data_IF_027118179457
#
_entry.id   IF_027118179457
#
_cell.length_a   1.000
_cell.length_b   1.000
_cell.length_c   1.000
_cell.angle_alpha   90.00
_cell.angle_beta   90.00
_cell.angle_gamma   90.00
#
_symmetry.space_group_name_H-M   'P 1'
#
loop_
_entity.id
_entity.type
_entity.pdbx_description
1 polymer ?
#
# COMPACT_ATOMS: atom_id res chain seq x y z
N UNK A 1 24.08 -0.41 14.94
CA UNK A 1 25.32 -0.24 13.51
C UNK A 1 24.49 0.68 12.23
N UNK A 2 25.18 1.74 12.15
CA UNK A 2 24.62 2.54 11.16
C UNK A 2 25.25 2.07 9.78
N UNK A 3 24.79 1.83 8.63
CA UNK A 3 25.40 1.37 7.64
C UNK A 3 24.91 2.60 6.35
N UNK A 4 24.30 3.89 6.75
CA UNK A 4 24.04 4.82 5.58
C UNK A 4 23.37 5.50 6.22
N UNK A 5 24.10 6.97 5.59
CA UNK A 5 22.75 8.15 5.82
C UNK A 5 23.06 8.69 4.56
N UNK A 6 21.60 9.67 4.56
CA UNK A 6 21.35 10.72 3.45
C UNK A 6 20.56 11.77 3.89
N UNK A 7 20.75 12.64 4.15
CA UNK A 7 20.30 14.32 4.25
C UNK A 7 19.57 14.97 3.20
N UNK A 8 18.92 15.08 2.84
CA UNK A 8 18.20 16.05 1.60
C UNK A 8 17.18 17.31 1.99
N UNK A 9 17.25 18.28 1.64
CA UNK A 9 16.05 19.50 1.44
C UNK A 9 15.06 19.17 0.61
N UNK A 10 15.14 18.18 -0.14
CA UNK A 10 13.52 18.24 -1.27
C UNK A 10 12.76 17.55 -0.39
N UNK A 11 11.54 18.03 -0.66
CA UNK A 11 10.74 17.19 0.50
C UNK A 11 9.63 15.95 -0.39
N UNK A 12 10.43 15.60 -1.40
CA UNK A 12 9.92 14.64 -2.20
C UNK A 12 11.12 13.33 -1.61
N UNK A 13 10.06 12.31 -0.97
CA UNK A 13 10.85 11.22 -1.05
C UNK A 13 11.09 10.07 -2.08
N UNK A 14 11.23 10.63 -3.17
CA UNK A 14 10.44 9.76 -4.75
C UNK A 14 11.92 9.08 -5.04
N UNK A 15 13.10 9.37 -4.32
CA UNK A 15 14.48 8.68 -4.67
C UNK A 15 15.31 8.44 -3.48
N UNK A 16 14.34 8.51 -2.32
CA UNK A 16 15.63 8.61 -1.55
C UNK A 16 16.15 6.87 -0.74
N UNK A 17 15.36 6.57 -1.32
CA UNK A 17 15.34 4.95 -1.02
C UNK A 17 16.34 4.23 -1.78
N UNK A 18 16.90 4.62 -3.61
CA UNK A 18 17.91 4.01 -3.90
C UNK A 18 18.96 4.68 -3.31
N UNK A 19 18.93 6.07 -3.50
CA UNK A 19 20.37 6.93 -2.75
C UNK A 19 21.03 5.99 -1.53
N UNK A 20 20.51 5.77 -0.41
CA UNK A 20 20.34 5.35 0.45
C UNK A 20 20.64 3.65 0.66
N UNK A 21 20.18 2.89 0.11
CA UNK A 21 20.15 1.55 -0.01
C UNK A 21 21.83 1.13 -1.02
N UNK A 22 22.03 1.87 -2.15
CA UNK A 22 23.13 1.90 -2.37
C UNK A 22 24.61 1.80 -1.29
N UNK A 23 24.59 2.89 -0.57
CA UNK A 23 25.43 2.67 0.52
C UNK A 23 25.05 1.73 1.40
N UNK A 24 24.38 1.16 1.57
CA UNK A 24 24.14 -0.29 2.85
C UNK A 24 24.92 -0.80 2.04
N UNK A 25 24.49 -1.38 0.81
CA UNK A 25 24.96 -2.53 0.34
C UNK A 25 26.70 -2.22 -0.17
N UNK A 26 27.17 -1.33 -0.28
CA UNK A 26 28.66 -0.47 -0.43
C UNK A 26 29.50 -1.16 1.38
N UNK A 27 28.57 -0.67 1.88
CA UNK A 27 29.28 -0.66 3.80
C UNK A 27 28.97 -1.81 4.62
N UNK A 28 28.00 -2.54 4.01
CA UNK A 28 27.50 -3.80 4.56
C UNK A 28 28.10 -5.65 3.60
N UNK A 29 28.14 -6.34 4.19
CA UNK A 29 28.77 -7.33 3.61
C UNK A 29 27.81 -8.50 3.53
N UNK A 30 26.25 -7.69 3.39
CA UNK A 30 25.29 -8.67 3.76
C UNK A 30 23.98 -7.93 2.97
N UNK A 31 23.41 -8.01 2.42
CA UNK A 31 22.57 -7.65 1.43
C UNK A 31 20.95 -7.58 2.64
N UNK A 32 20.13 -6.92 3.24
CA UNK A 32 19.23 -7.16 3.66
C UNK A 32 17.84 -7.71 2.86
N UNK A 33 17.10 -8.40 3.11
CA UNK A 33 15.86 -9.10 3.10
C UNK A 33 14.82 -8.05 2.70
N UNK A 34 14.27 -7.49 3.32
CA UNK A 34 13.40 -6.62 3.91
C UNK A 34 13.92 -4.97 4.37
N UNK A 35 12.51 -3.74 3.85
CA UNK A 35 12.86 -2.79 4.61
C UNK A 35 11.78 -2.21 5.11
N UNK A 36 11.72 -1.72 6.17
CA UNK A 36 10.75 -1.29 6.71
C UNK A 36 11.08 0.41 6.47
N UNK A 37 10.00 1.38 6.04
CA UNK A 37 9.60 2.62 6.20
C UNK A 37 8.20 3.28 6.12
N UNK A 38 8.52 4.61 6.15
CA UNK A 38 7.18 5.08 6.17
C UNK A 38 6.41 5.54 4.86
N UNK A 39 4.97 5.66 5.17
CA UNK A 39 4.45 6.06 3.91
C UNK A 39 5.14 6.98 2.74
N UNK A 40 5.73 8.22 3.27
CA UNK A 40 6.18 9.17 1.98
C UNK A 40 7.02 8.28 1.45
N UNK A 41 7.48 7.42 1.23
CA UNK A 41 8.68 6.33 0.44
C UNK A 41 7.49 5.27 -0.72
N UNK A 42 6.10 4.85 -0.26
CA UNK A 42 5.48 4.19 -0.80
C UNK A 42 5.32 5.04 -2.10
N UNK A 43 6.49 4.94 -2.65
CA UNK A 43 6.28 5.23 -4.36
C UNK A 43 6.76 4.20 -5.31
N UNK A 44 6.11 4.50 -6.71
CA UNK A 44 6.22 3.20 -7.78
C UNK A 44 7.80 2.79 -8.30
N UNK A 45 8.76 3.90 -8.03
CA UNK A 45 10.27 3.74 -8.64
C UNK A 45 10.84 2.99 -7.08
N UNK A 46 10.47 3.53 -5.91
CA UNK A 46 10.86 2.90 -4.89
C UNK A 46 10.32 1.46 -4.65
N UNK A 47 9.43 1.19 -4.95
CA UNK A 47 8.97 -0.85 -5.14
C UNK A 47 9.66 -1.46 -6.17
N UNK A 48 9.47 -0.68 -7.49
CA UNK A 48 10.45 -1.61 -8.33
C UNK A 48 11.74 -1.47 -7.90
N UNK A 49 12.59 -0.61 -7.92
CA UNK A 49 14.07 -0.62 -7.56
C UNK A 49 13.85 -1.27 -6.07
N UNK A 50 13.01 -2.07 -5.22
CA UNK A 50 13.41 -2.83 -4.11
C UNK A 50 13.17 -4.32 -4.65
N UNK A 51 12.16 -4.36 -5.77
CA UNK A 51 11.54 -5.20 -6.08
C UNK A 51 12.63 -6.14 -7.02
N UNK A 52 13.42 -5.53 -7.92
CA UNK A 52 14.65 -5.58 -8.89
C UNK A 52 15.62 -6.00 -8.27
N UNK A 53 15.98 -5.45 -6.75
CA UNK A 53 16.78 -6.10 -5.65
C UNK A 53 15.93 -6.95 -5.14
N UNK A 54 14.98 -7.73 -5.49
CA UNK A 54 14.51 -9.10 -4.42
C UNK A 54 14.42 -8.47 -3.19
N UNK A 55 14.35 -7.56 -2.64
CA UNK A 55 13.99 -6.94 -1.10
C UNK A 55 12.47 -6.61 -1.01
N UNK A 56 11.94 -7.39 0.10
CA UNK A 56 10.81 -6.92 0.16
C UNK A 56 10.35 -6.05 0.90
N UNK A 57 9.51 -4.69 0.38
CA UNK A 57 9.19 -3.39 1.31
C UNK A 57 7.88 -3.43 2.57
N UNK A 58 7.87 -3.05 3.79
CA UNK A 58 7.31 -3.05 4.66
C UNK A 58 7.12 -1.33 4.64
N UNK A 59 5.83 -0.99 3.96
CA UNK A 59 5.84 0.64 3.91
C UNK A 59 3.95 0.66 3.37
N UNK A 60 3.18 0.85 4.76
CA UNK A 60 2.07 1.45 5.09
C UNK A 60 1.06 1.56 3.81
N UNK A 61 0.54 1.12 3.06
CA UNK A 61 -0.06 1.31 1.97
C UNK A 61 -1.79 1.52 2.21
N UNK A 62 -2.32 1.56 3.21
CA UNK A 62 -3.27 2.32 3.76
C UNK A 62 -3.23 3.51 3.84
N UNK A 63 -3.81 4.06 2.32
CA UNK A 63 -4.37 5.26 2.61
C UNK A 63 -5.48 5.08 3.89
N UNK A 64 -5.32 6.16 4.38
CA UNK A 64 -6.73 6.37 5.82
C UNK A 64 -7.92 6.56 4.66
N UNK A 65 -9.18 5.97 4.32
CA UNK A 65 -9.78 6.12 3.44
C UNK A 65 -10.41 7.59 3.74
N UNK A 66 -10.09 8.61 3.07
CA UNK A 66 -10.80 10.59 3.37
C UNK A 66 -11.99 9.82 3.18
N UNK A 67 -12.66 9.50 4.65
CA UNK A 67 -14.16 9.80 4.43
C UNK A 67 -14.46 11.30 4.11
N UNK A 68 -14.87 11.53 2.44
CA UNK A 68 -14.72 12.94 2.01
C UNK A 68 -16.31 13.03 2.33
N UNK A 69 -16.34 13.77 3.54
CA UNK A 69 -17.90 13.56 4.36
C UNK A 69 -18.35 15.15 3.46
N UNK A 70 -17.90 15.32 2.48
CA UNK A 70 -18.81 16.57 2.17
C UNK A 70 -19.26 16.17 0.75
N UNK A 71 -19.41 15.16 0.40
CA UNK A 71 -19.99 14.57 -0.91
C UNK A 71 -20.58 13.02 -1.19
N UNK A 72 -21.51 12.41 0.09
CA UNK A 72 -21.68 10.97 0.37
C UNK A 72 -22.57 11.07 -0.89
N UNK A 73 -22.48 10.38 -2.05
CA UNK A 73 -23.43 10.02 -3.21
C UNK A 73 -24.63 9.39 -2.87
N UNK A 74 -25.66 9.95 -3.80
CA UNK A 74 -26.87 9.72 -3.25
C UNK A 74 -27.13 7.94 -3.04
N UNK A 75 -26.31 7.22 -4.17
CA UNK A 75 -26.68 6.06 -4.05
C UNK A 75 -25.63 5.26 -3.27
N UNK A 76 -26.61 4.66 -2.49
CA UNK A 76 -26.18 3.79 -1.19
C UNK A 76 -24.96 2.67 -1.84
N UNK A 77 -25.21 2.28 -3.34
CA UNK A 77 -23.96 1.36 -3.60
C UNK A 77 -22.97 2.15 -4.51
N UNK A 78 -22.64 2.76 -4.44
CA UNK A 78 -21.53 3.77 -4.66
C UNK A 78 -20.32 3.30 -4.12
N UNK A 79 -19.06 2.99 -5.27
CA UNK A 79 -17.92 2.28 -4.77
C UNK A 79 -17.37 2.86 -4.03
N UNK A 80 -17.72 4.41 -3.03
CA UNK A 80 -17.27 5.16 -2.32
C UNK A 80 -17.87 4.85 -0.92
N UNK A 81 -18.81 3.81 -0.92
CA UNK A 81 -19.70 3.40 0.11
C UNK A 81 -19.27 1.81 0.57
N UNK A 82 -18.44 1.17 -0.31
CA UNK A 82 -17.62 0.09 -0.20
C UNK A 82 -16.65 -0.08 0.74
N UNK A 83 -16.70 -0.85 1.58
CA UNK A 83 -15.77 -0.74 2.68
C UNK A 83 -14.57 -2.13 2.02
N UNK A 84 -13.39 -1.82 1.93
CA UNK A 84 -12.39 -2.47 1.32
C UNK A 84 -11.04 -3.52 2.64
N UNK A 85 -11.58 -4.96 2.97
CA UNK A 85 -11.15 -5.03 3.82
C UNK A 85 -9.61 -5.86 3.47
N UNK A 86 -8.35 -4.95 3.56
CA UNK A 86 -7.27 -5.23 3.24
C UNK A 86 -6.88 -6.56 3.90
N UNK A 87 -7.53 -6.79 5.21
CA UNK A 87 -6.28 -8.29 5.57
C UNK A 87 -7.18 -9.47 5.23
N UNK A 88 -8.32 -9.29 4.80
CA UNK A 88 -9.55 -10.39 4.06
C UNK A 88 -9.27 -10.27 2.55
N UNK A 89 -8.44 -9.08 1.91
CA UNK A 89 -9.16 -8.95 0.36
C UNK A 89 -10.24 -9.45 0.13
N UNK A 90 -10.96 -8.15 0.30
CA UNK A 90 -12.90 -8.18 0.37
C UNK A 90 -13.09 -6.95 -0.09
N UNK A 91 -14.13 -6.37 -0.57
CA UNK A 91 -14.88 -5.77 -0.79
C UNK A 91 -16.18 -5.67 -0.04
N UNK A 92 -16.62 -5.37 1.27
CA UNK A 92 -18.21 -5.44 1.56
C UNK A 92 -18.88 -4.32 1.50
N UNK A 93 -19.71 -4.87 0.64
CA UNK A 93 -21.04 -4.24 0.39
C UNK A 93 -21.96 -2.99 1.54
N UNK A 94 -22.87 -2.34 1.23
CA UNK A 94 -23.68 -2.04 2.03
C UNK A 94 -24.84 -3.13 2.78
N UNK A 95 -24.62 -4.28 2.28
CA UNK A 95 -25.65 -5.54 2.91
C UNK A 95 -24.90 -6.38 3.42
N UNK A 96 -23.53 -5.84 3.87
CA UNK A 96 -22.59 -6.61 4.70
C UNK A 96 -21.92 -8.19 4.13
N UNK A 97 -22.16 -8.23 2.28
CA UNK A 97 -21.29 -9.45 1.67
C UNK A 97 -20.18 -9.09 1.11
N UNK A 98 -19.49 -9.93 1.33
CA UNK A 98 -17.79 -9.67 0.82
C UNK A 98 -17.80 -10.21 -0.35
N UNK A 99 -16.98 -9.47 -1.30
CA UNK A 99 -17.08 -9.37 -2.79
C UNK A 99 -15.63 -10.05 -2.69
N UNK A 100 -15.55 -10.76 -3.28
CA UNK A 100 -13.86 -11.78 -2.84
C UNK A 100 -13.50 -11.45 -4.92
N UNK A 101 -11.91 -11.41 -4.63
CA UNK A 101 -11.17 -11.73 -5.68
C UNK A 101 -11.26 -13.04 -6.88
N UNK A 102 -12.39 -12.34 -7.59
CA UNK A 102 -12.51 -13.48 -8.46
C UNK A 102 -11.79 -13.73 -9.83
N UNK A 103 -11.00 -12.62 -9.98
CA UNK A 103 -9.74 -12.95 -10.86
C UNK A 103 -8.80 -11.74 -10.98
N UNK A 104 -7.53 -12.20 -11.16
CA UNK A 104 -6.17 -11.06 -11.57
C UNK A 104 -5.61 -11.65 -13.31
N UNK A 105 -6.03 -10.30 -13.86
CA UNK A 105 -5.89 -10.08 -15.57
C UNK A 105 -4.51 -9.32 -15.46
N UNK A 106 -3.83 -9.55 -17.02
CA UNK A 106 -2.37 -8.27 -17.41
C UNK A 106 -3.54 -7.23 -17.48
N UNK A 107 -3.30 -6.26 -17.33
CA UNK A 107 -3.45 -4.79 -17.72
C UNK A 107 -3.37 -4.41 -19.13
N UNK A 108 -3.51 -3.38 -20.31
CA UNK A 108 -3.15 -2.87 -20.57
C UNK A 108 -1.39 -2.21 -20.86
N UNK A 109 -0.72 -2.13 -21.04
CA UNK A 109 0.77 -1.63 -21.15
C UNK A 109 0.60 0.13 -21.14
N UNK A 110 0.54 1.05 -19.86
CA UNK A 110 0.28 2.46 -20.13
C UNK A 110 1.72 2.67 -21.19
N UNK A 111 1.73 3.92 -21.40
CA UNK A 111 2.36 4.79 -22.02
C UNK A 111 3.27 5.45 -20.70
N UNK A 112 4.37 4.86 -19.92
CA UNK A 112 5.30 5.11 -18.73
C UNK A 112 5.79 4.37 -17.72
N UNK A 113 5.61 2.99 -18.21
CA UNK A 113 6.22 2.06 -17.71
C UNK A 113 6.04 1.65 -16.67
N UNK A 114 4.96 0.88 -16.24
CA UNK A 114 4.36 -0.63 -15.05
C UNK A 114 3.54 -1.17 -15.68
N UNK A 115 3.73 -2.50 -15.05
CA UNK A 115 2.80 -3.53 -15.13
C UNK A 115 1.42 -3.29 -14.20
N UNK A 116 0.75 -2.85 -14.81
CA UNK A 116 -0.61 -3.36 -14.60
C UNK A 116 -1.37 -4.29 -14.19
N UNK A 117 -1.29 -4.60 -12.94
CA UNK A 117 -2.86 -5.96 -13.00
C UNK A 117 -4.03 -5.57 -13.07
N UNK A 118 -5.03 -5.69 -13.21
CA UNK A 118 -6.38 -5.89 -13.13
C UNK A 118 -6.91 -6.46 -12.13
N UNK A 119 -7.34 -6.25 -11.34
CA UNK A 119 -8.00 -7.17 -10.28
C UNK A 119 -9.39 -6.76 -9.99
N UNK A 120 -10.02 -7.93 -10.16
CA UNK A 120 -11.95 -8.29 -10.45
C UNK A 120 -12.59 -8.80 -9.11
N UNK A 121 -13.25 -8.26 -8.66
CA UNK A 121 -13.92 -8.35 -7.45
C UNK A 121 -15.53 -8.83 -7.72
N UNK A 122 -16.13 -10.14 -6.98
CA UNK A 122 -17.38 -10.20 -7.37
C UNK A 122 -17.65 -11.01 -6.05
N UNK A 123 -18.95 -11.58 -6.37
CA UNK A 123 -19.86 -12.60 -5.02
C UNK A 123 -21.20 -12.80 -6.34
N UNK A 124 -21.26 -13.77 -6.92
CA UNK A 124 -22.28 -14.11 -7.77
C UNK A 124 -23.48 -14.70 -6.94
N UNK A 125 -23.23 -15.52 -5.91
CA UNK A 125 -23.92 -16.10 -5.33
C UNK A 125 -24.92 -15.44 -4.29
N UNK A 126 -23.89 -13.93 -3.87
CA UNK A 126 -24.58 -13.55 -2.60
C UNK A 126 -25.50 -12.19 -3.78
N UNK A 127 -25.28 -11.89 -5.14
CA UNK A 127 -25.86 -10.99 -5.87
C UNK A 127 -27.22 -11.53 -6.77
N UNK A 128 -27.16 -13.14 -6.67
CA UNK A 128 -28.21 -13.50 -7.54
C UNK A 128 -29.56 -13.49 -7.28
N UNK A 129 -29.51 -13.44 -6.09
CA UNK A 129 -30.61 -13.17 -5.27
C UNK A 129 -31.16 -11.77 -4.55
N UNK A 130 -30.36 -11.08 -4.73
CA UNK A 130 -30.23 -9.71 -4.08
C UNK A 130 -30.99 -8.73 -4.63
N UNK A 131 -31.71 -8.28 -3.29
CA UNK A 131 -33.39 -7.32 -3.34
C UNK A 131 -32.83 -6.10 -4.37
N UNK A 132 -31.39 -5.82 -4.36
CA UNK A 132 -30.81 -4.33 -4.67
C UNK A 132 -30.49 -4.61 -6.53
N UNK A 133 -30.85 -6.03 -7.03
CA UNK A 133 -30.83 -5.58 -8.59
C UNK A 133 -31.63 -4.69 -9.43
N UNK A 134 -30.69 -3.99 -10.00
CA UNK A 134 -31.28 -3.10 -10.55
C UNK A 134 -30.52 -1.61 -10.31
N UNK A 135 -29.96 -1.05 -9.07
CA UNK A 135 -29.75 -0.46 -8.41
C UNK A 135 -28.47 -0.51 -8.04
N UNK A 136 -27.68 -1.44 -7.21
CA UNK A 136 -26.86 -2.11 -7.31
C UNK A 136 -25.72 -2.49 -8.65
N UNK A 137 -26.36 -3.30 -9.65
CA UNK A 137 -25.78 -3.62 -10.40
C UNK A 137 -26.72 -4.14 -11.75
N UNK A 138 -26.55 -4.04 -12.73
CA UNK A 138 -27.51 -3.82 -13.75
C UNK A 138 -27.28 -5.65 -14.71
N UNK A 139 -26.40 -6.53 -14.60
CA UNK A 139 -26.15 -7.81 -15.08
C UNK A 139 -26.47 -8.64 -14.32
N UNK A 140 -25.55 -9.57 -14.16
CA UNK A 140 -26.12 -10.91 -13.33
C UNK A 140 -25.25 -10.66 -11.64
N UNK A 141 -24.14 -9.73 -11.52
CA UNK A 141 -24.18 -9.57 -10.03
C UNK A 141 -22.70 -8.20 -10.10
N UNK A 142 -22.93 -7.31 -8.84
CA UNK A 142 -22.18 -6.44 -8.75
C UNK A 142 -20.07 -6.91 -9.22
N UNK A 143 -19.90 -6.09 -9.95
CA UNK A 143 -18.43 -6.49 -10.42
C UNK A 143 -17.80 -4.98 -9.65
N UNK A 144 -16.76 -5.24 -9.41
CA UNK A 144 -15.33 -4.06 -8.75
C UNK A 144 -14.50 -4.55 -9.84
N UNK A 145 -13.95 -3.62 -10.18
CA UNK A 145 -12.62 -3.41 -10.85
C UNK A 145 -11.03 -2.23 -10.41
N UNK A 146 -10.32 -2.87 -9.47
CA UNK A 146 -9.22 -2.02 -9.24
C UNK A 146 -7.90 -2.38 -9.96
N UNK A 147 -7.42 -1.59 -10.54
CA UNK A 147 -5.81 -1.73 -11.65
C UNK A 147 -4.55 -0.83 -10.22
N UNK A 148 -4.06 -1.89 -10.17
CA UNK A 148 -3.10 -1.57 -8.96
C UNK A 148 -1.54 -2.27 -10.01
N UNK A 149 -0.21 -1.62 -9.86
CA UNK A 149 0.81 -2.07 -10.24
C UNK A 149 1.31 -3.32 -9.61
N UNK A 150 1.45 -4.37 -10.13
CA UNK A 150 1.81 -5.09 -9.72
C UNK A 150 3.03 -5.73 -8.15
N UNK A 151 4.09 -4.67 -7.98
CA UNK A 151 4.84 -4.42 -6.97
C UNK A 151 4.04 -3.60 -5.68
N UNK A 152 3.09 -2.73 -6.31
CA UNK A 152 2.48 -1.84 -5.36
C UNK A 152 1.43 -3.35 -4.29
N UNK A 153 1.07 -3.77 -5.08
CA UNK A 153 0.02 -5.35 -5.17
C UNK A 153 0.82 -6.05 -4.23
N UNK A 154 1.94 -6.88 -4.04
CA UNK A 154 2.56 -7.46 -3.85
C UNK A 154 2.97 -6.70 -2.27
N UNK A 155 3.46 -5.60 -2.20
CA UNK A 155 3.23 -5.05 -1.47
C UNK A 155 1.97 -4.56 -0.04
N UNK A 156 0.61 -4.31 -0.89
CA UNK A 156 -0.03 -3.98 0.19
C UNK A 156 -0.38 -5.70 0.82
N UNK A 157 -0.54 -6.81 -0.29
CA UNK A 157 -0.45 -8.44 0.33
C UNK A 157 0.56 -8.69 1.37
N UNK A 158 1.50 -8.28 1.55
CA UNK A 158 2.72 -8.72 2.45
C UNK A 158 1.83 -7.38 3.90
N UNK A 159 1.74 -6.27 3.93
CA UNK A 159 1.50 -5.48 4.82
C UNK A 159 0.23 -5.94 5.46
N UNK A 160 -0.70 -6.50 4.64
CA UNK A 160 -1.76 -7.33 5.14
C UNK A 160 -1.91 -8.44 5.79
N UNK A 161 -0.51 -9.42 6.26
CA UNK A 161 -0.37 -10.58 6.63
C UNK A 161 0.42 -10.09 7.83
N UNK A 162 -0.10 -11.05 9.00
CA UNK A 162 0.00 -11.19 10.29
C UNK A 162 1.44 -10.93 10.61
N UNK A 163 2.50 -11.48 9.45
CA UNK A 163 4.08 -11.60 9.66
C UNK A 163 4.31 -10.37 9.09
N UNK A 164 3.61 -9.59 7.78
CA UNK A 164 3.93 -7.84 8.00
C UNK A 164 3.63 -7.39 8.70
N UNK A 165 2.50 -7.44 9.42
CA UNK A 165 2.36 -6.55 10.47
C UNK A 165 3.33 -6.67 11.69
N UNK A 166 3.68 -7.63 12.56
CA UNK A 166 4.34 -7.81 13.39
C UNK A 166 6.05 -7.74 12.92
N UNK A 167 6.19 -7.17 11.77
CA UNK A 167 7.56 -7.21 10.90
C UNK A 167 7.92 -5.87 11.37
N UNK A 168 6.90 -4.98 10.80
CA UNK A 168 6.94 -3.19 10.81
C UNK A 168 7.09 -3.04 12.09
N UNK A 169 6.11 -4.20 12.65
CA UNK A 169 6.00 -3.03 14.42
C UNK A 169 7.22 -3.37 15.17
N UNK A 170 8.20 -4.32 14.29
CA UNK A 170 9.74 -3.99 15.48
C UNK A 170 9.99 -2.51 14.86
N UNK A 171 10.09 -1.92 14.06
CA UNK A 171 10.47 -0.77 13.79
C UNK A 171 10.41 0.47 14.75
N UNK A 172 9.46 0.71 15.60
CA UNK A 172 8.96 1.13 16.23
C UNK A 172 10.03 1.31 17.59
N UNK A 173 10.29 -0.16 18.16
CA UNK A 173 11.08 -0.17 18.54
C UNK A 173 12.73 -0.24 18.60
N UNK A 174 13.21 0.35 17.23
CA UNK A 174 14.80 0.24 17.04
C UNK A 174 14.53 2.27 16.82
N UNK A 175 13.71 2.40 15.94
CA UNK A 175 13.56 3.54 15.34
C UNK A 175 13.32 5.30 16.41
N UNK A 176 12.69 4.85 17.25
CA UNK A 176 12.32 5.75 18.61
C UNK A 176 13.45 6.39 19.29
N UNK A 177 14.37 4.95 19.79
CA UNK A 177 15.56 5.82 20.86
C UNK A 177 16.32 6.55 20.17
N UNK A 178 16.44 6.17 18.59
CA UNK A 178 17.44 7.09 17.84
C UNK A 178 17.22 8.53 17.39
N UNK A 179 15.52 8.38 17.23
CA UNK A 179 15.06 9.63 16.92
C UNK A 179 15.43 10.76 17.98
N UNK A 180 14.86 10.04 19.08
CA UNK A 180 14.76 10.80 20.42
C UNK A 180 16.14 10.82 21.11
N UNK A 181 17.11 10.38 20.50
CA UNK A 181 18.62 11.01 20.50
C UNK A 181 18.77 12.38 19.34
N UNK A 182 18.32 12.18 18.60
CA UNK A 182 18.39 13.25 17.46
C UNK A 182 18.12 14.48 17.86
N UNK A 183 16.49 14.28 18.11
CA UNK A 183 15.99 15.23 19.16
C UNK A 183 16.65 16.33 20.17
N UNK A 184 17.02 15.26 21.09
CA UNK A 184 17.33 16.13 22.28
C UNK A 184 19.01 16.52 22.34
N UNK A 185 19.61 16.33 21.52
CA UNK A 185 21.00 16.39 21.07
C UNK A 185 21.22 17.41 20.17
N UNK A 186 20.53 17.68 19.40
CA UNK A 186 20.70 18.29 18.22
C UNK A 186 19.43 20.15 18.24
N UNK A 187 18.50 19.48 19.15
CA UNK A 187 17.71 20.41 19.52
C UNK A 187 16.55 20.84 17.64
N UNK A 188 16.35 19.79 17.62
CA UNK A 188 15.71 19.71 16.52
C UNK A 188 14.68 20.68 16.20
N UNK A 189 13.53 20.86 17.26
CA UNK A 189 12.60 22.14 17.71
C UNK A 189 13.13 23.50 17.30
N UNK A 190 14.46 23.33 17.59
CA UNK A 190 14.76 25.14 17.85
C UNK A 190 15.97 25.08 16.20
N UNK A 191 15.99 24.54 15.14
CA UNK A 191 16.32 25.05 14.20
C UNK A 191 15.37 25.36 12.81
N UNK A 192 15.94 26.64 12.66
CA UNK A 192 14.99 27.85 11.96
C UNK A 192 14.55 26.85 10.75
#
# INVERSE_FOLDING_TARGET
MICGVNAVQNPTGHYQIPALMNQILTNSNSKPSKISADMIYLTLANLNYLDNLGISALIPTSQQNRKNYNNLPENLFAIDNLVFDEYKNVFICPENQELTLDGAYKAPAEKGGGNKIKLVYSNYLACKNCKYAGICFKRNHRTITRYVHEVTYKTERLMSTEEGIKDYKLRSKTVEAHNGNFKRIYHHDDIP
#
